data_IF_144842247280
#
_entry.id   IF_144842247280
#
_cell.length_a   1.000
_cell.length_b   1.000
_cell.length_c   1.000
_cell.angle_alpha   90.00
_cell.angle_beta   90.00
_cell.angle_gamma   90.00
#
_symmetry.space_group_name_H-M   'P 1'
#
loop_
_entity.id
_entity.type
_entity.pdbx_description
1 polymer ?
#
# COMPACT_ATOMS: atom_id res chain seq x y z
N UNK A 1 95.90 34.62 3.94
CA UNK A 1 94.98 35.06 5.17
C UNK A 1 93.48 34.58 3.84
N UNK A 2 92.76 33.43 3.95
CA UNK A 2 91.99 33.23 3.24
C UNK A 2 90.38 32.75 3.73
N UNK A 3 89.52 33.83 3.53
CA UNK A 3 88.28 34.01 4.07
C UNK A 3 87.22 32.67 3.42
N UNK A 4 86.90 32.29 4.13
CA UNK A 4 86.13 30.91 3.21
C UNK A 4 84.42 31.46 3.65
N UNK A 5 83.51 31.86 2.62
CA UNK A 5 82.15 32.43 3.28
C UNK A 5 81.81 31.52 2.91
N UNK A 6 80.66 30.72 3.69
CA UNK A 6 79.80 29.52 3.76
C UNK A 6 77.88 29.96 2.95
N UNK A 7 77.88 29.24 2.39
CA UNK A 7 76.45 30.07 1.82
C UNK A 7 75.79 29.66 2.61
N UNK A 8 74.75 30.89 2.71
CA UNK A 8 73.44 30.41 3.60
C UNK A 8 72.26 29.83 3.28
N UNK A 9 72.15 28.39 3.52
CA UNK A 9 70.81 27.98 3.42
C UNK A 9 69.81 28.33 3.59
N UNK A 10 68.73 28.29 2.94
CA UNK A 10 67.18 29.36 2.89
C UNK A 10 66.42 28.09 3.42
N UNK A 11 65.91 28.32 5.08
CA UNK A 11 64.94 27.16 5.23
C UNK A 11 63.79 27.69 4.25
N UNK A 12 63.27 26.62 3.28
CA UNK A 12 62.21 26.45 3.28
C UNK A 12 60.97 26.26 4.05
N UNK A 13 60.23 27.16 4.86
CA UNK A 13 59.16 26.99 5.31
C UNK A 13 58.03 26.20 4.56
N UNK A 14 57.83 24.59 5.02
CA UNK A 14 56.79 23.97 4.30
C UNK A 14 55.41 24.46 5.08
N UNK A 15 55.00 24.86 3.90
CA UNK A 15 53.20 25.69 4.56
C UNK A 15 52.64 24.15 4.77
N UNK A 16 51.93 24.01 6.19
CA UNK A 16 50.74 23.18 6.56
C UNK A 16 50.03 22.80 5.06
N UNK A 17 50.18 21.92 4.93
CA UNK A 17 48.60 21.09 3.59
C UNK A 17 47.35 21.60 4.14
N UNK A 18 46.57 22.30 3.84
CA UNK A 18 45.53 22.63 3.80
C UNK A 18 44.44 21.17 3.69
N UNK A 19 44.08 21.14 5.07
CA UNK A 19 43.04 19.66 5.00
C UNK A 19 42.40 19.71 4.22
N UNK A 20 41.50 18.88 3.05
CA UNK A 20 40.99 18.53 2.48
C UNK A 20 39.34 19.31 3.33
N UNK A 21 38.81 20.10 2.45
CA UNK A 21 37.29 20.70 2.98
C UNK A 21 36.60 19.78 2.46
N UNK A 22 36.05 18.63 4.01
CA UNK A 22 34.64 17.73 3.12
C UNK A 22 33.58 18.71 3.03
N UNK A 23 33.42 18.56 1.85
CA UNK A 23 32.41 19.10 1.56
C UNK A 23 31.09 18.42 2.07
N UNK A 24 30.00 19.36 3.12
CA UNK A 24 28.78 18.31 3.58
C UNK A 24 28.69 18.23 2.48
N UNK A 25 27.76 17.03 2.66
CA UNK A 25 26.24 17.28 1.52
C UNK A 25 25.66 17.57 1.45
N UNK A 26 25.25 18.67 0.88
CA UNK A 26 24.12 18.95 0.30
C UNK A 26 23.00 18.39 0.53
N UNK A 27 22.27 18.82 1.82
CA UNK A 27 20.86 18.28 1.64
C UNK A 27 19.99 18.44 0.89
N UNK A 28 18.62 17.76 0.29
CA UNK A 28 17.96 17.73 -0.65
C UNK A 28 16.83 18.38 -0.46
N UNK A 29 16.58 19.72 -0.89
CA UNK A 29 16.06 20.92 -0.82
C UNK A 29 14.56 20.53 -0.59
N UNK A 30 13.66 19.12 -1.09
CA UNK A 30 12.66 18.48 -0.60
C UNK A 30 12.51 18.42 0.92
N UNK A 31 13.58 17.84 1.24
CA UNK A 31 13.64 17.44 2.69
C UNK A 31 13.05 18.05 4.07
N UNK A 32 13.28 19.25 3.89
CA UNK A 32 12.89 20.74 4.62
C UNK A 32 11.50 21.15 4.75
N UNK A 33 10.88 20.93 2.86
CA UNK A 33 9.50 21.28 2.42
C UNK A 33 8.93 20.29 3.44
N UNK A 34 9.27 18.58 3.15
CA UNK A 34 8.57 17.63 3.75
C UNK A 34 8.55 17.67 5.31
N UNK A 35 9.52 17.66 5.64
CA UNK A 35 9.63 18.31 7.20
C UNK A 35 8.33 19.32 7.85
N UNK A 36 8.69 20.05 7.22
CA UNK A 36 7.49 21.50 7.10
C UNK A 36 6.00 20.91 7.16
N UNK A 37 5.64 20.38 6.23
CA UNK A 37 4.24 19.03 5.77
C UNK A 37 4.11 17.73 6.59
N UNK A 38 5.02 17.99 7.49
CA UNK A 38 5.37 16.21 8.13
C UNK A 38 3.83 15.96 8.64
N UNK A 39 3.46 14.67 8.51
CA UNK A 39 1.62 14.37 9.15
C UNK A 39 2.09 14.00 10.61
N UNK A 40 1.59 14.40 11.47
CA UNK A 40 1.78 13.57 12.61
C UNK A 40 0.77 12.20 12.49
N UNK A 41 1.88 11.01 12.90
CA UNK A 41 1.23 9.33 13.04
C UNK A 41 1.43 9.04 14.68
N UNK A 42 0.63 8.50 15.15
CA UNK A 42 1.01 7.45 15.86
C UNK A 42 0.75 6.17 15.60
N UNK A 43 2.33 5.69 15.73
CA UNK A 43 3.00 4.43 15.47
C UNK A 43 2.63 3.17 16.60
N UNK A 44 1.74 2.22 16.42
CA UNK A 44 1.52 1.70 17.88
C UNK A 44 2.78 0.39 18.06
N UNK A 45 3.24 -0.38 17.17
CA UNK A 45 3.62 -1.60 16.89
C UNK A 45 4.65 -1.56 16.02
N UNK A 46 5.75 -2.23 16.01
CA UNK A 46 6.98 -2.38 14.84
C UNK A 46 7.49 -3.92 14.78
N UNK A 47 7.71 -4.70 13.73
CA UNK A 47 8.29 -5.68 13.76
C UNK A 47 9.01 -5.75 12.22
N UNK A 48 10.29 -6.63 12.91
CA UNK A 48 11.09 -6.80 11.38
C UNK A 48 11.38 -8.09 11.02
N UNK A 49 11.30 -8.30 9.51
CA UNK A 49 10.83 -9.38 9.10
C UNK A 49 11.76 -9.51 8.00
N UNK A 50 12.20 -10.87 7.15
CA UNK A 50 12.10 -10.56 5.85
C UNK A 50 11.40 -10.35 4.71
N UNK A 51 12.29 -9.32 3.83
CA UNK A 51 11.62 -8.45 3.03
C UNK A 51 11.29 -9.41 1.92
N UNK A 52 11.63 -10.82 1.52
CA UNK A 52 10.96 -11.80 0.61
C UNK A 52 9.19 -11.84 0.93
N UNK A 53 9.20 -12.04 2.18
CA UNK A 53 7.39 -12.01 2.57
C UNK A 53 6.65 -11.02 3.51
N UNK A 54 7.36 -10.01 3.25
CA UNK A 54 6.83 -9.36 4.82
C UNK A 54 4.89 -9.03 4.67
N UNK A 55 4.47 -9.15 3.27
CA UNK A 55 2.81 -8.79 2.91
C UNK A 55 2.27 -9.94 3.97
N UNK A 56 2.75 -11.31 4.16
CA UNK A 56 2.65 -12.61 4.87
C UNK A 56 2.34 -12.16 6.68
N UNK A 57 2.92 -11.00 6.94
CA UNK A 57 3.21 -11.13 8.81
C UNK A 57 2.00 -9.55 8.67
N UNK A 58 1.25 -8.89 7.45
CA UNK A 58 0.28 -7.75 7.80
C UNK A 58 -0.53 -8.73 8.35
N UNK A 59 -1.70 -8.18 9.27
CA UNK A 59 -3.15 -9.05 9.14
C UNK A 59 -4.31 -8.15 8.72
N UNK A 60 -4.37 -8.01 7.69
CA UNK A 60 -5.12 -7.14 6.81
C UNK A 60 -6.69 -8.15 7.33
N UNK A 61 -7.83 -7.33 7.32
CA UNK A 61 -9.06 -7.63 7.11
C UNK A 61 -9.37 -7.98 5.93
N UNK A 62 -10.14 -9.84 5.94
CA UNK A 62 -10.60 -10.13 4.80
C UNK A 62 -11.67 -9.09 3.55
N UNK A 63 -12.08 -8.12 4.91
CA UNK A 63 -12.83 -6.83 4.63
C UNK A 63 -12.35 -6.01 3.75
N UNK A 64 -11.21 -6.09 3.16
CA UNK A 64 -10.26 -4.75 3.10
C UNK A 64 -9.47 -5.37 1.45
N UNK A 65 -9.60 -7.08 1.86
CA UNK A 65 -8.47 -7.34 0.70
C UNK A 65 -7.79 -8.39 0.89
N UNK A 66 -6.78 -9.02 0.17
CA UNK A 66 -5.71 -10.49 0.74
C UNK A 66 -4.33 -9.52 0.17
N UNK A 67 -3.65 -9.84 0.79
CA UNK A 67 -1.95 -9.69 0.12
C UNK A 67 -1.40 -10.54 -0.28
N UNK A 68 -0.22 -10.81 -1.12
CA UNK A 68 0.54 -12.28 -1.13
C UNK A 68 1.77 -11.46 -1.88
N UNK A 69 2.42 -12.50 -2.08
CA UNK A 69 3.69 -11.98 -2.67
C UNK A 69 3.77 -12.96 -3.44
N UNK A 70 4.10 -12.75 -4.87
CA UNK A 70 4.76 -13.62 -5.95
C UNK A 70 6.11 -13.11 -6.58
N UNK A 71 7.39 -13.69 -6.49
CA UNK A 71 8.81 -13.82 -6.60
C UNK A 71 8.98 -12.36 -5.76
N UNK A 72 8.65 -12.32 -4.72
CA UNK A 72 8.70 -11.32 -3.56
C UNK A 72 8.14 -9.46 -3.71
N UNK A 73 7.40 -9.41 -4.93
CA UNK A 73 6.51 -8.86 -5.30
C UNK A 73 5.26 -8.77 -4.87
N UNK A 74 4.31 -7.53 -4.53
CA UNK A 74 3.64 -7.73 -4.01
C UNK A 74 2.13 -7.69 -4.92
N UNK A 75 1.07 -8.08 -4.50
CA UNK A 75 -0.08 -8.73 -4.83
C UNK A 75 -1.03 -8.12 -3.79
N UNK A 76 -1.96 -7.20 -4.40
CA UNK A 76 -3.42 -7.27 -3.78
C UNK A 76 -4.52 -7.83 -4.43
N UNK A 77 -5.57 -8.21 -3.64
CA UNK A 77 -6.77 -8.68 -4.44
C UNK A 77 -8.05 -7.95 -3.55
N UNK A 78 -8.78 -7.61 -3.93
CA UNK A 78 -9.89 -7.01 -3.40
C UNK A 78 -10.83 -7.93 -2.31
N UNK A 79 -11.68 -7.43 -1.43
CA UNK A 79 -12.33 -8.66 -0.33
C UNK A 79 -13.06 -9.20 -1.24
N UNK A 80 -13.72 -8.68 -2.59
CA UNK A 80 -14.76 -9.66 -4.00
C UNK A 80 -14.08 -10.83 -4.37
N UNK A 81 -12.44 -10.47 -4.16
CA UNK A 81 -11.38 -11.91 -4.85
C UNK A 81 -11.85 -11.51 -6.53
N UNK A 82 -12.27 -10.46 -7.21
CA UNK A 82 -12.30 -10.14 -8.44
C UNK A 82 -11.70 -9.26 -9.41
N UNK A 83 -11.29 -8.50 -8.17
CA UNK A 83 -9.78 -7.67 -8.75
C UNK A 83 -8.56 -7.65 -8.06
N UNK A 84 -7.61 -7.72 -9.06
CA UNK A 84 -6.31 -7.72 -8.42
C UNK A 84 -5.73 -6.69 -9.19
N UNK A 85 -4.74 -5.99 -8.09
CA UNK A 85 -3.56 -5.53 -8.62
C UNK A 85 -2.30 -6.11 -8.57
N UNK A 86 -1.33 -6.28 -9.63
CA UNK A 86 0.12 -7.08 -9.46
C UNK A 86 1.09 -6.35 -9.51
N UNK A 87 2.81 -6.27 -8.88
CA UNK A 87 3.86 -5.99 -9.49
C UNK A 87 4.16 -6.71 -10.67
N UNK A 88 4.63 -6.28 -11.41
CA UNK A 88 4.88 -7.07 -12.64
C UNK A 88 6.27 -6.57 -12.70
N UNK A 89 7.25 -6.94 -12.84
CA UNK A 89 8.90 -7.00 -13.47
C UNK A 89 9.15 -6.47 -14.76
N UNK A 90 9.42 -5.77 -15.40
CA UNK A 90 10.02 -5.60 -16.34
C UNK A 90 11.40 -5.41 -16.87
N UNK A 91 12.15 -5.23 -16.04
CA UNK A 91 13.78 -4.98 -16.34
C UNK A 91 14.04 -5.76 -14.42
N UNK A 92 15.58 -5.55 -14.77
CA UNK A 92 16.12 -5.89 -13.18
C UNK A 92 15.57 -4.49 -12.67
N UNK A 93 15.58 -3.32 -13.35
CA UNK A 93 15.91 -2.01 -12.16
C UNK A 93 14.33 -1.35 -12.42
N UNK A 94 13.35 -1.95 -13.27
CA UNK A 94 12.09 -1.55 -12.99
C UNK A 94 10.63 -2.20 -13.12
N UNK A 95 9.41 -2.14 -12.52
CA UNK A 95 8.44 -2.75 -12.43
C UNK A 95 6.94 -1.95 -12.86
N UNK A 96 6.26 -2.47 -13.14
CA UNK A 96 4.80 -1.90 -13.01
C UNK A 96 4.04 -2.61 -12.58
N UNK A 97 2.88 -1.58 -12.23
CA UNK A 97 1.77 -2.25 -11.58
C UNK A 97 0.48 -2.85 -12.62
N UNK A 98 0.56 -3.95 -12.58
CA UNK A 98 -1.01 -4.21 -13.74
C UNK A 98 -1.85 -4.96 -13.00
N UNK A 99 -3.32 -4.53 -13.67
CA UNK A 99 -4.22 -5.26 -13.23
C UNK A 99 -4.82 -5.80 -13.73
N UNK A 100 -5.77 -7.14 -13.03
CA UNK A 100 -6.55 -7.90 -13.48
C UNK A 100 -7.61 -8.50 -13.12
N UNK A 101 -8.37 -8.67 -13.83
CA UNK A 101 -10.18 -8.93 -13.04
C UNK A 101 -10.97 -10.26 -13.54
N UNK A 102 -11.08 -11.05 -12.56
CA UNK A 102 -11.56 -12.31 -12.06
C UNK A 102 -13.09 -12.29 -13.04
N UNK A 103 -13.22 -12.83 -14.49
CA UNK A 103 -14.37 -13.17 -15.76
C UNK A 103 -14.60 -14.52 -15.53
N UNK A 104 -15.96 -14.95 -15.80
CA UNK A 104 -16.21 -16.26 -15.81
C UNK A 104 -15.30 -17.45 -16.11
N UNK A 105 -14.68 -17.75 -14.03
CA UNK A 105 -14.20 -18.30 -13.53
C UNK A 105 -12.52 -18.07 -13.66
N UNK A 106 -12.02 -17.37 -14.72
CA UNK A 106 -10.04 -17.31 -15.15
C UNK A 106 -9.99 -15.47 -14.79
N UNK A 107 -9.06 -15.41 -14.72
CA UNK A 107 -8.00 -13.78 -14.44
C UNK A 107 -8.29 -13.73 -16.11
N UNK A 108 -8.27 -12.48 -16.12
CA UNK A 108 -7.77 -12.00 -17.30
C UNK A 108 -6.25 -11.92 -17.34
N UNK A 109 -6.06 -11.20 -18.76
CA UNK A 109 -4.74 -10.99 -18.87
C UNK A 109 -4.45 -10.03 -17.70
N UNK A 110 -3.29 -9.80 -17.31
CA UNK A 110 -2.78 -8.73 -16.60
C UNK A 110 -2.06 -7.39 -17.46
N UNK A 111 -2.99 -6.40 -16.96
CA UNK A 111 -2.82 -4.94 -18.30
C UNK A 111 -2.16 -4.23 -16.96
N UNK A 112 -1.36 -3.59 -17.81
CA UNK A 112 -0.46 -2.25 -16.83
C UNK A 112 -1.40 -1.06 -16.83
N UNK A 113 -1.52 -0.96 -15.55
CA UNK A 113 -2.75 0.85 -15.11
C UNK A 113 -2.23 1.90 -15.50
N UNK A 114 -3.19 2.86 -16.64
CA UNK A 114 -2.35 3.98 -16.61
C UNK A 114 -2.70 5.18 -15.96
N UNK A 115 -2.18 6.22 -16.37
CA UNK A 115 -1.86 7.16 -15.21
C UNK A 115 -0.81 7.50 -14.19
N UNK A 116 -0.23 6.92 -13.97
CA UNK A 116 0.69 6.66 -12.66
C UNK A 116 2.16 6.62 -13.60
N UNK A 117 2.07 6.63 -14.88
CA UNK A 117 3.90 7.39 -15.34
C UNK A 117 4.53 5.93 -15.39
N UNK A 118 5.44 6.10 -15.81
CA UNK A 118 6.81 5.18 -16.61
C UNK A 118 7.91 4.75 -15.22
N UNK A 119 7.84 5.66 -14.17
CA UNK A 119 8.32 5.00 -13.03
C UNK A 119 8.06 3.87 -12.63
N UNK A 120 9.49 3.11 -11.90
CA UNK A 120 9.14 1.74 -11.28
C UNK A 120 8.27 1.85 -9.97
N UNK A 121 7.23 1.34 -10.41
CA UNK A 121 5.99 1.35 -9.41
C UNK A 121 5.43 -0.37 -8.66
N UNK A 122 5.67 -0.59 -7.36
CA UNK A 122 5.51 -1.59 -6.93
C UNK A 122 4.51 -1.45 -5.41
N UNK A 123 4.01 -2.97 -5.09
CA UNK A 123 3.49 -3.16 -3.93
C UNK A 123 1.93 -2.25 -3.77
N UNK A 124 1.22 -2.60 -4.70
CA UNK A 124 0.24 -1.68 -4.57
C UNK A 124 -0.94 -2.02 -3.66
N UNK A 125 -1.84 -1.18 -3.21
CA UNK A 125 -2.68 -1.41 -1.97
C UNK A 125 -4.06 -0.52 -2.78
N UNK A 126 -5.36 -0.99 -3.18
CA UNK A 126 -6.06 0.10 -3.38
C UNK A 126 -7.40 -0.33 -2.36
N UNK A 127 -8.02 0.73 -1.71
CA UNK A 127 -8.51 1.38 -0.37
C UNK A 127 -10.05 0.29 -0.93
N UNK A 128 -10.40 0.10 -0.16
CA UNK A 128 -12.03 -0.09 -0.62
C UNK A 128 -12.68 0.39 -1.37
N UNK A 129 -12.46 1.68 -0.91
CA UNK A 129 -13.17 2.85 -2.14
C UNK A 129 -13.36 2.34 -3.41
N UNK A 130 -11.90 1.63 -3.92
CA UNK A 130 -11.63 1.13 -5.07
C UNK A 130 -11.44 2.35 -6.15
N UNK A 131 -11.26 3.48 -4.97
CA UNK A 131 -10.78 4.41 -6.06
C UNK A 131 -8.99 5.04 -5.36
N UNK A 132 -9.51 5.35 -4.07
CA UNK A 132 -7.39 5.39 -3.80
C UNK A 132 -6.97 4.25 -3.90
N UNK A 133 -5.33 4.33 -4.66
CA UNK A 133 -4.48 3.57 -4.78
C UNK A 133 -2.79 4.34 -3.98
N UNK A 134 -2.77 3.47 -3.17
CA UNK A 134 -1.21 3.17 -2.54
C UNK A 134 -0.04 2.48 -3.22
N UNK A 135 0.65 2.90 -3.17
CA UNK A 135 1.99 1.96 -3.87
C UNK A 135 3.23 2.80 -3.59
N UNK A 136 4.42 2.10 -4.27
CA UNK A 136 5.59 2.65 -3.89
C UNK A 136 6.08 2.83 -5.13
N UNK A 137 6.42 3.91 -5.01
CA UNK A 137 7.40 4.60 -6.61
C UNK A 137 8.86 5.12 -6.42
N UNK A 138 9.68 4.34 -7.55
CA UNK A 138 11.17 4.91 -7.60
C UNK A 138 11.20 5.67 -8.50
N UNK A 139 11.94 7.31 -8.28
CA UNK A 139 12.36 7.50 -9.32
C UNK A 139 12.29 9.60 -8.95
N UNK A 140 12.38 10.49 -9.81
CA UNK A 140 12.37 11.90 -9.51
C UNK A 140 11.68 12.21 -8.58
N UNK A 141 10.09 12.12 -8.35
CA UNK A 141 9.91 12.38 -7.22
C UNK A 141 9.67 11.74 -6.06
N UNK A 142 10.60 10.23 -5.69
CA UNK A 142 10.82 10.02 -4.83
C UNK A 142 12.41 11.06 -4.06
N UNK A 143 12.54 10.34 -2.74
CA UNK A 143 13.54 11.27 -2.00
C UNK A 143 14.97 9.85 -2.40
N UNK A 144 14.95 9.29 -1.96
CA UNK A 144 15.74 8.27 -2.39
C UNK A 144 15.30 7.21 -3.21
N UNK A 145 15.04 5.66 -2.36
CA UNK A 145 14.85 4.34 -3.06
C UNK A 145 13.37 4.86 -3.77
N UNK A 146 12.71 3.85 -2.97
CA UNK A 146 10.91 4.28 -3.09
C UNK A 146 10.67 4.35 -2.31
N UNK A 147 9.27 5.62 -2.68
CA UNK A 147 8.99 6.03 -1.51
C UNK A 147 7.19 6.06 -1.90
N UNK A 148 6.47 6.33 -0.98
CA UNK A 148 4.96 6.32 -0.96
C UNK A 148 4.14 6.88 -1.55
N UNK A 149 3.58 6.33 -3.02
CA UNK A 149 2.83 7.28 -3.72
C UNK A 149 0.99 7.63 -3.44
N UNK A 150 0.61 7.71 -3.45
CA UNK A 150 -1.14 7.73 -3.64
C UNK A 150 -1.66 8.72 -5.06
N UNK A 151 -2.48 8.15 -5.25
CA UNK A 151 -3.55 8.25 -6.69
C UNK A 151 -4.90 8.15 -6.37
N UNK A 152 -5.56 8.66 -7.22
CA UNK A 152 -7.18 8.32 -7.72
C UNK A 152 -7.53 8.10 -9.07
N UNK A 153 -8.64 7.03 -8.87
CA UNK A 153 -9.29 6.59 -10.25
C UNK A 153 -9.82 7.39 -10.58
N UNK A 154 -9.90 7.88 -12.29
CA UNK A 154 -10.62 8.84 -12.68
C UNK A 154 -11.53 7.90 -13.68
N UNK A 155 -13.05 7.65 -12.95
CA UNK A 155 -13.94 6.81 -13.51
C UNK A 155 -14.58 7.41 -15.01
N UNK A 156 -14.18 8.90 -15.40
CA UNK A 156 -14.40 9.30 -16.64
C UNK A 156 -13.52 8.63 -17.70
N UNK A 157 -12.12 9.14 -17.31
CA UNK A 157 -10.86 8.41 -18.31
C UNK A 157 -10.49 7.22 -18.05
N UNK A 158 -11.07 6.66 -17.38
CA UNK A 158 -10.76 5.25 -16.91
C UNK A 158 -9.21 5.27 -16.59
N UNK A 159 -8.41 5.69 -15.76
CA UNK A 159 -7.15 5.87 -15.97
C UNK A 159 -6.84 6.39 -14.22
N UNK A 160 -6.11 6.05 -13.30
CA UNK A 160 -5.51 6.67 -11.89
C UNK A 160 -4.56 8.27 -12.25
N UNK A 161 -5.40 8.93 -12.15
CA UNK A 161 -4.93 10.66 -11.53
C UNK A 161 -3.20 10.52 -11.85
N UNK A 162 -2.75 11.89 -11.73
CA UNK A 162 -1.19 12.39 -11.36
C UNK A 162 -0.86 11.58 -9.86
N UNK A 163 0.19 10.97 -9.54
CA UNK A 163 0.28 10.35 -8.07
C UNK A 163 1.22 11.80 -7.38
N UNK A 164 0.96 11.29 -6.40
CA UNK A 164 1.35 12.30 -5.28
C UNK A 164 2.15 11.44 -4.51
N UNK A 165 3.50 11.77 -3.74
CA UNK A 165 4.20 11.45 -2.58
C UNK A 165 3.69 11.60 -1.24
N UNK A 166 3.27 10.98 -0.45
CA UNK A 166 2.68 11.01 0.48
C UNK A 166 3.14 12.30 1.62
N UNK A 167 4.42 12.02 1.25
CA UNK A 167 5.49 13.04 2.47
C UNK A 167 5.75 12.19 3.42
N UNK A 168 6.74 12.89 4.34
CA UNK A 168 7.38 12.34 5.85
C UNK A 168 5.96 11.73 6.75
N UNK A 169 6.04 10.98 7.62
CA UNK A 169 6.83 10.29 7.83
C UNK A 169 7.59 9.17 6.51
N UNK A 170 6.77 8.63 5.48
CA UNK A 170 6.59 7.64 4.44
C UNK A 170 7.09 7.90 3.13
N UNK A 171 8.22 8.80 3.25
CA UNK A 171 9.36 9.09 2.74
C UNK A 171 10.31 9.58 2.91
N UNK A 172 11.58 8.60 2.47
CA UNK A 172 12.72 8.71 2.91
C UNK A 172 13.83 8.63 1.97
N UNK A 173 15.23 8.83 2.70
CA UNK A 173 16.01 8.40 1.25
C UNK A 173 17.00 6.75 1.53
N UNK A 174 15.64 5.86 2.46
CA UNK A 174 16.01 4.55 2.11
C UNK A 174 14.86 3.99 0.87
N UNK A 175 14.28 2.41 0.77
CA UNK A 175 13.40 2.03 0.59
C UNK A 175 12.09 2.31 1.66
N UNK A 176 11.37 2.73 1.16
CA UNK A 176 9.81 2.53 2.34
C UNK A 176 8.81 2.56 0.83
N UNK A 177 8.65 0.72 1.04
CA UNK A 177 8.13 -0.51 0.32
C UNK A 177 6.69 -0.47 0.10
N UNK A 178 5.59 -0.36 1.16
CA UNK A 178 4.07 -0.98 1.46
C UNK A 178 3.60 0.59 1.89
N UNK A 179 2.32 0.68 2.15
CA UNK A 179 1.08 1.48 2.98
C UNK A 179 0.12 0.86 2.30
N UNK A 180 -0.56 0.69 3.61
CA UNK A 180 -2.01 -0.19 3.60
C UNK A 180 -2.64 0.62 4.86
N UNK A 181 -4.46 0.72 4.37
CA UNK A 181 -4.93 1.35 6.11
C UNK A 181 -6.60 -0.06 5.69
N UNK A 182 -6.23 -0.61 7.17
CA UNK A 182 -7.14 -1.38 7.10
C UNK A 182 -8.41 -0.65 7.77
N UNK A 183 -9.47 -0.41 7.25
CA UNK A 183 -10.27 0.71 7.86
C UNK A 183 -11.13 -0.34 8.71
N UNK A 184 -11.11 -1.19 8.66
CA UNK A 184 -11.99 -2.62 9.42
C UNK A 184 -11.53 -2.44 10.54
N UNK A 185 -10.51 -3.03 10.51
CA UNK A 185 -9.17 -3.01 12.27
C UNK A 185 -9.15 -1.56 12.57
N UNK A 186 -9.36 -0.43 11.52
CA UNK A 186 -8.78 1.19 11.98
C UNK A 186 -7.05 1.21 11.98
N UNK A 187 -6.30 0.22 11.26
CA UNK A 187 -5.39 0.09 11.62
C UNK A 187 -4.23 0.59 10.42
N UNK A 188 -3.16 0.89 10.52
CA UNK A 188 -2.21 1.47 9.46
C UNK A 188 -1.07 0.50 8.94
N UNK A 189 -0.53 0.38 8.31
CA UNK A 189 0.55 -0.47 8.03
C UNK A 189 1.43 -0.02 6.60
N UNK A 190 2.74 -0.06 7.37
CA UNK A 190 4.18 0.85 6.94
C UNK A 190 5.08 -0.05 6.44
N UNK A 191 5.82 -0.30 5.64
CA UNK A 191 6.77 -1.53 5.16
C UNK A 191 8.48 -0.54 5.15
N UNK A 192 9.34 -0.37 5.50
CA UNK A 192 10.79 0.50 5.15
C UNK A 192 11.61 -1.07 5.36
N UNK A 193 12.64 -0.47 4.51
CA UNK A 193 14.11 -1.21 5.07
C UNK A 193 14.73 -0.08 5.42
N UNK A 194 14.48 1.22 6.00
CA UNK A 194 15.55 2.12 6.60
C UNK A 194 16.13 1.58 8.07
N UNK A 195 17.22 1.31 8.51
CA UNK A 195 17.84 1.45 9.23
C UNK A 195 18.27 -0.15 9.64
N UNK A 196 17.77 -1.03 8.76
CA UNK A 196 17.78 -2.40 8.34
C UNK A 196 18.36 -3.11 8.23
N UNK A 197 19.37 -4.48 8.34
CA UNK A 197 20.27 -5.32 7.72
C UNK A 197 19.58 -5.70 6.17
N UNK A 198 20.72 -5.73 5.27
CA UNK A 198 20.06 -6.56 3.67
C UNK A 198 18.95 -7.14 3.51
N UNK A 199 18.28 -7.37 2.64
CA UNK A 199 17.06 -8.43 2.67
C UNK A 199 16.31 -8.30 4.03
N UNK A 200 16.20 -7.31 5.12
CA UNK A 200 15.03 -7.34 5.71
C UNK A 200 14.32 -6.03 6.10
N UNK A 201 13.34 -5.43 6.24
CA UNK A 201 12.56 -4.34 5.97
C UNK A 201 11.83 -4.10 7.49
N UNK A 202 11.07 -3.50 8.15
CA UNK A 202 10.72 -3.60 9.20
C UNK A 202 9.03 -2.94 9.14
N UNK A 203 7.93 -3.56 9.60
CA UNK A 203 7.01 -3.43 9.51
C UNK A 203 6.34 -2.05 10.78
N UNK A 204 5.98 -1.17 10.14
CA UNK A 204 4.98 -0.59 11.43
C UNK A 204 3.95 -0.16 11.36
N UNK A 205 3.46 -0.43 12.84
CA UNK A 205 1.72 -0.21 12.63
C UNK A 205 1.46 0.63 13.06
N UNK A 206 0.53 1.56 12.68
CA UNK A 206 0.21 2.74 13.25
C UNK A 206 -1.86 3.26 13.35
N UNK A 207 -1.92 4.17 14.13
CA UNK A 207 -4.07 4.55 14.11
C UNK A 207 -3.82 5.32 12.80
N UNK A 208 -4.34 5.59 11.80
CA UNK A 208 -4.85 6.10 10.42
C UNK A 208 -5.92 7.49 11.13
N UNK A 209 -6.18 8.23 10.53
CA UNK A 209 -6.28 9.98 11.06
C UNK A 209 -7.53 9.66 9.95
N UNK A 210 -8.63 10.04 10.17
CA UNK A 210 -9.57 10.52 8.91
C UNK A 210 -9.32 11.63 8.51
N UNK A 211 -8.37 12.96 9.22
CA UNK A 211 -8.41 13.87 8.75
C UNK A 211 -6.71 14.26 9.56
N UNK A 212 -6.16 14.40 7.90
CA UNK A 212 -4.40 14.82 7.96
C UNK A 212 -4.13 15.70 8.88
N UNK A 213 -3.35 15.93 9.95
CA UNK A 213 -2.66 16.58 11.33
C UNK A 213 -1.14 16.47 10.67
N UNK A 214 -0.78 18.08 10.60
CA UNK A 214 0.80 18.28 10.52
C UNK A 214 1.49 18.67 12.01
N UNK A 215 2.68 18.05 12.43
CA UNK A 215 3.68 18.55 13.70
C UNK A 215 3.03 21.03 13.00
N UNK A 216 3.59 20.84 14.35
CA UNK A 216 3.36 22.13 14.48
C UNK A 216 5.00 22.63 14.51
N UNK A 217 5.48 23.07 13.39
CA UNK A 217 7.00 23.41 13.16
C UNK A 217 7.79 24.42 14.46
N UNK A 218 6.89 25.36 15.05
CA UNK A 218 7.04 26.20 16.02
C UNK A 218 7.46 25.49 17.04
N UNK A 219 6.74 24.02 17.32
CA UNK A 219 6.78 23.78 18.83
C UNK A 219 8.00 22.48 18.75
N UNK A 220 8.58 22.35 17.73
CA UNK A 220 9.41 21.18 17.91
C UNK A 220 10.91 21.96 17.43
N UNK A 221 12.12 21.29 17.51
CA UNK A 221 13.63 21.68 17.00
C UNK A 221 13.47 20.83 16.06
N UNK A 222 14.67 20.96 14.63
CA UNK A 222 14.49 20.50 14.00
C UNK A 222 15.13 19.08 13.99
N UNK A 223 16.03 18.98 14.57
CA UNK A 223 16.36 17.79 15.62
C UNK A 223 15.02 16.73 15.71
N UNK A 224 14.46 17.17 16.68
CA UNK A 224 12.82 16.55 16.79
C UNK A 224 11.96 16.15 15.85
N UNK A 225 11.79 17.24 15.06
CA UNK A 225 11.05 16.70 13.57
C UNK A 225 12.10 15.86 12.79
N UNK A 226 13.45 15.82 12.55
CA UNK A 226 14.12 14.81 11.65
C UNK A 226 13.93 13.07 12.63
N UNK A 227 13.69 13.13 13.65
CA UNK A 227 14.28 12.00 14.72
C UNK A 227 12.85 11.32 14.82
N UNK A 228 11.28 11.85 14.60
CA UNK A 228 10.08 12.01 14.04
C UNK A 228 9.84 11.22 12.66
N UNK A 229 10.56 11.90 11.92
CA UNK A 229 10.06 11.72 10.31
C UNK A 229 10.96 10.43 10.20
N UNK A 230 12.29 10.31 10.62
CA UNK A 230 13.09 8.93 10.71
C UNK A 230 12.64 7.62 11.51
N UNK A 231 11.26 8.19 12.34
CA UNK A 231 10.67 7.17 13.40
C UNK A 231 11.84 6.53 14.02
N UNK A 232 12.64 7.73 14.36
CA UNK A 232 13.92 6.44 15.43
C UNK A 232 13.10 5.98 16.69
N UNK A 233 12.28 6.59 17.48
CA UNK A 233 11.49 5.87 18.11
C UNK A 233 9.92 5.91 18.12
N UNK A 234 9.44 4.84 17.95
CA UNK A 234 7.77 4.88 18.00
C UNK A 234 7.19 5.67 19.13
N UNK A 235 7.79 5.53 20.58
CA UNK A 235 7.35 5.88 21.85
C UNK A 235 7.58 7.72 21.49
N UNK A 236 8.20 7.91 21.26
CA UNK A 236 7.97 9.56 20.39
C UNK A 236 7.14 10.49 19.87
N UNK A 237 6.29 9.42 19.67
CA UNK A 237 4.96 9.56 18.59
C UNK A 237 3.54 9.66 19.39
N UNK A 238 3.72 9.36 20.48
CA UNK A 238 2.52 9.02 21.14
C UNK A 238 1.92 10.53 22.23
N UNK A 239 0.95 9.99 21.73
CA UNK A 239 -0.08 11.33 22.27
C UNK A 239 -0.58 10.61 24.16
N UNK A 240 -1.18 11.19 24.47
CA UNK A 240 -1.59 11.39 26.21
C UNK A 240 -3.00 10.57 26.36
N UNK A 241 -3.68 10.12 25.14
CA UNK A 241 -5.12 9.58 25.01
C UNK A 241 -4.75 8.02 25.26
N UNK A 242 -6.11 7.38 25.09
CA UNK A 242 -6.21 6.17 25.04
C UNK A 242 -6.09 5.07 24.01
N UNK A 243 -6.06 5.77 22.69
CA UNK A 243 -5.80 5.36 21.22
C UNK A 243 -4.88 4.58 20.80
N UNK A 244 -3.85 4.93 21.31
CA UNK A 244 -2.80 3.31 21.43
C UNK A 244 -3.33 2.13 21.98
N UNK A 245 -3.67 2.25 22.98
CA UNK A 245 -4.45 1.39 23.58
C UNK A 245 -4.90 0.37 22.94
N UNK A 246 -6.23 0.81 22.47
CA UNK A 246 -7.70 0.61 21.67
C UNK A 246 -7.01 0.05 20.55
N UNK A 247 -6.11 0.69 20.15
CA UNK A 247 -5.42 0.32 18.62
C UNK A 247 -4.42 -0.85 18.62
N UNK A 248 -3.85 -1.14 20.10
CA UNK A 248 -3.11 -2.49 20.30
C UNK A 248 -3.85 -3.52 20.43
N UNK A 249 -5.23 -3.37 21.18
CA UNK A 249 -6.01 -4.20 21.07
C UNK A 249 -6.73 -4.73 20.17
N UNK A 250 -7.03 -3.77 18.88
CA UNK A 250 -7.49 -4.33 17.55
C UNK A 250 -6.06 -4.70 16.88
N UNK A 251 -5.39 -4.82 17.20
CA UNK A 251 -3.91 -5.23 16.27
C UNK A 251 -3.83 -7.09 16.94
N UNK A 252 -4.00 -7.20 18.16
CA UNK A 252 -4.04 -8.46 19.29
C UNK A 252 -4.80 -9.36 18.35
N UNK A 253 -6.40 -8.69 17.87
CA UNK A 253 -7.66 -8.83 17.85
C UNK A 253 -7.07 -9.39 16.02
N UNK A 254 -6.41 -8.44 15.36
CA UNK A 254 -6.04 -9.01 14.12
C UNK A 254 -5.48 -9.85 13.73
N UNK A 255 -4.53 -10.08 14.57
CA UNK A 255 -3.42 -11.31 14.86
C UNK A 255 -3.92 -12.38 15.17
N UNK A 256 -4.90 -12.13 16.07
CA UNK A 256 -5.45 -13.80 16.23
C UNK A 256 -6.79 -14.44 15.22
N UNK A 257 -7.46 -13.15 14.78
CA UNK A 257 -8.52 -14.02 13.44
C UNK A 257 -6.88 -14.09 12.49
N UNK A 258 -6.30 -13.72 12.03
CA UNK A 258 -5.27 -14.28 10.67
C UNK A 258 -4.73 -15.32 11.31
N UNK A 259 -4.35 -16.21 12.34
CA UNK A 259 -3.67 -16.85 13.34
C UNK A 259 -4.32 -18.26 12.91
N UNK A 260 -6.01 -18.26 13.15
CA UNK A 260 -7.28 -19.06 13.15
C UNK A 260 -7.36 -18.87 11.96
N UNK A 261 -7.09 -18.09 10.90
CA UNK A 261 -7.56 -18.34 9.41
C UNK A 261 -6.65 -19.08 8.76
N UNK A 262 -5.26 -19.09 9.44
CA UNK A 262 -4.33 -20.38 8.66
C UNK A 262 -4.44 -21.66 9.55
N UNK A 263 -4.60 -21.92 10.70
CA UNK A 263 -5.16 -22.81 11.33
C UNK A 263 -6.23 -23.72 11.21
N UNK A 264 -6.96 -22.68 11.23
CA UNK A 264 -8.42 -23.57 11.06
C UNK A 264 -8.59 -24.22 8.97
N UNK A 265 -7.28 -23.87 8.35
CA UNK A 265 -7.20 -24.79 7.07
C UNK A 265 -8.53 -24.33 5.90
N UNK A 266 -8.02 -23.92 4.92
CA UNK A 266 -8.50 -23.39 3.14
C UNK A 266 -9.84 -24.38 3.63
N UNK A 267 -11.29 -23.22 3.31
CA UNK A 267 -12.15 -23.44 3.36
C UNK A 267 -12.21 -24.84 2.52
N UNK A 268 -13.20 -25.71 2.88
CA UNK A 268 -13.15 -26.94 2.10
C UNK A 268 -13.69 -26.68 0.61
N UNK A 269 -13.59 -27.68 -0.51
CA UNK A 269 -13.86 -27.07 -1.87
C UNK A 269 -15.75 -26.49 -2.25
N UNK A 270 -16.13 -27.28 -1.38
CA UNK A 270 -17.55 -26.79 -1.36
C UNK A 270 -17.84 -25.89 -0.84
N UNK A 271 -17.24 -25.05 0.47
CA UNK A 271 -17.44 -23.75 0.81
C UNK A 271 -16.83 -22.53 -0.46
N UNK A 272 -15.49 -22.90 -0.88
CA UNK A 272 -15.08 -21.78 -1.71
C UNK A 272 -16.16 -21.74 -2.90
N UNK A 273 -16.30 -22.81 -3.33
CA UNK A 273 -17.78 -23.06 -4.14
C UNK A 273 -19.00 -22.15 -4.27
N UNK A 274 -19.38 -22.01 -2.82
CA UNK A 274 -21.01 -21.07 -2.35
C UNK A 274 -19.87 -20.26 -2.32
N UNK A 275 -19.23 -19.53 -2.29
CA UNK A 275 -18.76 -18.36 -2.06
C UNK A 275 -18.38 -17.60 -3.06
N UNK A 276 -18.28 -18.07 -4.18
CA UNK A 276 -18.00 -17.52 -5.69
C UNK A 276 -19.21 -17.70 -6.03
N UNK A 277 -20.27 -18.63 -5.93
CA UNK A 277 -21.77 -18.56 -6.60
C UNK A 277 -22.32 -17.34 -5.75
N UNK A 278 -22.23 -17.30 -4.63
CA UNK A 278 -22.70 -15.96 -3.83
C UNK A 278 -22.21 -14.70 -4.38
N UNK A 279 -20.94 -14.78 -4.56
CA UNK A 279 -20.63 -13.55 -5.15
C UNK A 279 -20.93 -12.99 -6.91
N UNK A 280 -21.15 -14.34 -7.81
CA UNK A 280 -21.90 -14.10 -8.83
C UNK A 280 -22.98 -13.59 -8.59
N UNK A 281 -23.99 -14.07 -7.62
CA UNK A 281 -25.43 -13.86 -7.38
C UNK A 281 -25.19 -12.15 -7.45
N UNK A 282 -24.58 -11.57 -6.26
CA UNK A 282 -24.52 -10.17 -5.92
C UNK A 282 -24.34 -9.78 -7.34
N UNK A 283 -22.99 -9.30 -8.22
CA UNK A 283 -22.80 -9.13 -9.05
C UNK A 283 -24.03 -8.91 -9.98
N UNK A 284 -24.73 -10.12 -10.22
CA UNK A 284 -25.39 -10.10 -10.97
C UNK A 284 -27.17 -9.69 -10.84
N UNK A 285 -27.19 -9.68 -9.44
CA UNK A 285 -28.14 -8.28 -8.86
C UNK A 285 -27.85 -6.97 -8.92
N UNK A 286 -26.36 -6.26 -8.97
CA UNK A 286 -25.84 -5.48 -8.95
C UNK A 286 -26.07 -4.67 -10.42
N UNK A 287 -26.14 -5.52 -11.64
CA UNK A 287 -26.50 -5.69 -13.04
C UNK A 287 -27.96 -5.58 -13.26
N UNK A 288 -28.51 -6.19 -12.55
CA UNK A 288 -29.81 -5.98 -12.71
C UNK A 288 -30.90 -4.83 -12.32
N UNK A 289 -30.12 -4.09 -11.23
CA UNK A 289 -30.37 -2.92 -10.24
C UNK A 289 -30.32 -1.98 -11.51
N UNK A 290 -29.02 -1.92 -12.29
CA UNK A 290 -28.25 -1.27 -13.41
C UNK A 290 -29.46 -1.32 -14.74
N UNK A 291 -29.84 -2.47 -15.17
CA UNK A 291 -30.76 -2.86 -15.85
C UNK A 291 -32.15 -2.09 -15.85
N UNK A 292 -32.10 -2.15 -14.96
CA UNK A 292 -33.94 -1.84 -14.35
C UNK A 292 -33.79 -0.21 -14.62
N UNK A 293 -32.95 0.77 -13.68
CA UNK A 293 -32.79 1.88 -13.73
C UNK A 293 -32.38 2.53 -15.42
N UNK A 294 -31.83 2.02 -16.26
CA UNK A 294 -31.81 1.90 -17.70
C UNK A 294 -33.19 1.71 -18.50
N UNK A 295 -34.02 1.10 -17.99
CA UNK A 295 -35.16 0.81 -18.47
C UNK A 295 -36.59 1.71 -18.09
N UNK A 296 -36.39 2.18 -17.45
CA UNK A 296 -36.66 3.55 -16.40
C UNK A 296 -36.68 4.83 -17.26
N UNK A 297 -35.52 5.33 -17.54
CA UNK A 297 -35.28 6.03 -18.18
C UNK A 297 -35.39 5.99 -20.35
N UNK A 298 -35.23 4.34 -20.45
CA UNK A 298 -35.63 4.20 -21.80
C UNK A 298 -36.80 4.64 -22.47
N UNK A 299 -37.07 4.78 -24.09
CA UNK A 299 -38.04 4.97 -24.88
C UNK A 299 -38.37 3.38 -24.73
N UNK A 300 -39.64 3.27 -25.56
CA UNK A 300 -40.59 1.90 -25.73
C UNK A 300 -39.82 1.15 -26.77
N UNK A 301 -39.26 1.56 -27.84
CA UNK A 301 -38.56 0.05 -28.27
C UNK A 301 -37.43 -0.42 -27.63
N UNK A 302 -36.47 0.06 -26.95
CA UNK A 302 -35.62 0.26 -25.69
C UNK A 302 -36.02 -1.07 -24.66
N UNK A 303 -36.96 -0.44 -24.51
CA UNK A 303 -38.17 -1.27 -23.18
C UNK A 303 -38.38 -2.63 -23.44
N UNK A 304 -38.54 -2.94 -24.69
CA UNK A 304 -39.22 -4.28 -24.82
C UNK A 304 -37.73 -4.90 -25.23
N UNK A 305 -36.65 -4.61 -25.61
CA UNK A 305 -35.61 -5.26 -25.30
C UNK A 305 -34.85 -5.50 -23.96
N UNK A 306 -35.02 -4.26 -23.03
CA UNK A 306 -34.10 -4.22 -21.68
C UNK A 306 -35.56 -5.43 -21.38
N UNK A 307 -36.57 -5.15 -21.48
CA UNK A 307 -37.43 -6.22 -20.25
C UNK A 307 -37.26 -7.34 -20.59
N UNK A 308 -36.54 -8.17 -22.06
CA UNK A 308 -36.14 -9.76 -22.05
C UNK A 308 -35.29 -9.71 -21.33
N UNK A 309 -33.87 -8.84 -21.65
CA UNK A 309 -32.61 -9.26 -20.64
C UNK A 309 -33.10 -9.03 -19.21
N UNK A 310 -34.17 -7.92 -18.60
CA UNK A 310 -34.17 -8.19 -17.06
C UNK A 310 -34.57 -9.56 -16.80
N UNK A 311 -35.56 -9.96 -17.54
CA UNK A 311 -36.49 -11.48 -16.74
C UNK A 311 -35.07 -12.44 -17.22
N UNK A 312 -34.88 -12.54 -18.19
CA UNK A 312 -33.36 -13.46 -18.08
C UNK A 312 -32.61 -13.55 -17.11
N UNK A 313 -32.00 -12.12 -16.30
CA UNK A 313 -30.94 -11.83 -15.37
C UNK A 313 -31.79 -12.46 -14.16
N UNK A 314 -32.88 -11.95 -14.07
CA UNK A 314 -34.16 -12.36 -12.78
C UNK A 314 -33.83 -13.57 -13.00
N UNK A 315 -34.27 -14.53 -13.76
CA UNK A 315 -34.29 -16.20 -13.67
C UNK A 315 -33.08 -16.30 -13.07
N UNK A 316 -31.97 -16.39 -13.75
CA UNK A 316 -30.79 -16.63 -13.45
C UNK A 316 -30.32 -15.98 -12.21
N UNK A 317 -30.77 -15.20 -11.52
CA UNK A 317 -30.14 -14.83 -10.24
C UNK A 317 -31.26 -16.01 -9.61
N UNK A 318 -32.25 -15.94 -9.46
CA UNK A 318 -32.96 -16.98 -8.73
C UNK A 318 -32.96 -18.26 -9.12
N UNK A 319 -31.94 -19.03 -10.00
CA UNK A 319 -31.33 -20.28 -10.42
C UNK A 319 -29.84 -20.15 -9.20
N UNK A 320 -29.19 -19.29 -8.97
CA UNK A 320 -27.96 -19.30 -8.85
C UNK A 320 -28.71 -19.00 -7.09
N UNK A 321 -29.58 -18.46 -6.54
CA UNK A 321 -29.86 -18.09 -5.16
C UNK A 321 -30.37 -19.84 -4.50
N UNK A 322 -31.12 -20.17 -5.66
CA UNK A 322 -31.49 -21.93 -4.97
C UNK A 322 -30.62 -22.59 -5.05
N UNK A 323 -29.22 -22.92 -5.90
CA UNK A 323 -28.04 -23.49 -6.05
C UNK A 323 -27.02 -23.57 -4.94
N UNK A 324 -27.13 -22.17 -4.44
CA UNK A 324 -26.23 -21.87 -2.99
C UNK A 324 -26.76 -22.17 -1.89
N UNK A 325 -28.06 -22.45 -1.72
CA UNK A 325 -29.60 -22.67 -0.65
C UNK A 325 -29.30 -24.41 -0.62
N UNK A 326 -29.15 -25.30 -1.97
CA UNK A 326 -28.62 -26.44 -1.98
C UNK A 326 -27.93 -26.47 -1.29
N UNK A 327 -26.28 -26.15 -2.09
CA UNK A 327 -25.26 -26.57 -1.56
C UNK A 327 -24.62 -26.19 -0.21
N UNK A 328 -25.47 -24.80 0.32
CA UNK A 328 -25.43 -24.85 2.12
C UNK A 328 -25.99 -26.09 2.77
N UNK A 329 -27.15 -26.63 2.44
CA UNK A 329 -27.88 -27.49 2.80
C UNK A 329 -26.87 -29.19 2.93
N UNK A 330 -25.72 -29.15 2.10
CA UNK A 330 -25.24 -30.49 1.66
C UNK A 330 -23.49 -29.87 2.89
N UNK A 331 -22.95 -29.37 3.24
CA UNK A 331 -22.16 -29.04 3.90
C UNK A 331 -22.69 -29.55 5.54
N UNK A 332 -21.88 -30.54 6.04
CA UNK A 332 -22.06 -30.55 6.62
C UNK A 332 -21.48 -30.06 8.51
N UNK A 333 -22.98 -29.26 9.09
CA UNK A 333 -22.38 -28.68 10.17
C UNK A 333 -21.32 -29.25 11.29
N UNK A 334 -20.10 -28.88 11.10
CA UNK A 334 -19.20 -28.96 12.39
C UNK A 334 -19.76 -28.36 13.73
N UNK A 335 -19.75 -29.54 14.45
CA UNK A 335 -20.49 -29.14 15.79
C UNK A 335 -19.08 -28.75 16.64
#
# INVERSE_FOLDING_TARGET
MLWWTMPAEAQRRKQPAKKPVVEEPVEDPRIAQMLATMQQITFIDSMVVEGADFMAHIPLSPNVGKLTQADGLGVFTNEMGDHRLSTLKTSDSTAVITASDFIANRWTEAQPIGGIGSASAVNPFLMPDGITLYYAQKGENALGGYDIFVTRYDSEKGIFLRPENIGMPFASEANDLFFAIDEFNQLGYFVTDRRQPRGKVCIYVFVPEATRRTYRTEAYSDGQLRSLAAISRIADTWGKGTERAEATERLQTARMTKEKALTTGTKSPAQTEIDQLRHEADVMGKTLALMRNQYAAANEGERVTLRIKILNAEQQLEAMQRDIRNKEKQIPYKQ
#
